data_IF_892472991824
#
_entry.id   IF_892472991824
#
_cell.length_a   1.000
_cell.length_b   1.000
_cell.length_c   1.000
_cell.angle_alpha   90.00
_cell.angle_beta   90.00
_cell.angle_gamma   90.00
#
_symmetry.space_group_name_H-M   'P 1'
#
loop_
_entity.id
_entity.type
_entity.pdbx_description
1 polymer ?
#
# COMPACT_ATOMS: atom_id res chain seq x y z
N UNK A 1 -1.54 -4.87 -8.61
CA UNK A 1 -1.76 -4.17 -6.94
C UNK A 1 -1.30 -5.72 -6.69
N UNK A 2 0.01 -6.08 -5.96
CA UNK A 2 -0.24 -7.18 -4.76
C UNK A 2 -0.39 -6.99 -3.62
N UNK A 3 -1.06 -7.59 -2.70
CA UNK A 3 -1.19 -7.69 -1.43
C UNK A 3 -0.76 -8.63 -1.18
N UNK A 4 0.55 -8.34 -0.34
CA UNK A 4 1.37 -9.52 0.23
C UNK A 4 1.28 -9.08 1.80
N UNK A 5 0.29 -7.99 2.80
CA UNK A 5 0.27 -8.20 3.39
C UNK A 5 -1.00 -9.79 4.38
N UNK A 6 0.03 -10.67 4.76
CA UNK A 6 -1.44 -12.06 5.08
C UNK A 6 -1.74 -11.77 6.55
N UNK A 7 -1.26 -10.86 7.61
CA UNK A 7 -1.80 -10.89 8.18
C UNK A 7 -2.84 -10.00 8.34
N UNK A 8 -3.35 -8.80 7.74
CA UNK A 8 -4.44 -8.15 7.29
C UNK A 8 -4.85 -7.58 6.31
N UNK A 9 -5.16 -8.82 5.45
CA UNK A 9 -5.03 -8.40 4.00
C UNK A 9 -6.36 -7.83 3.92
N UNK A 10 -5.92 -6.65 3.59
CA UNK A 10 -7.39 -5.52 3.33
C UNK A 10 -7.40 -4.61 1.55
N UNK A 11 -6.74 -5.34 0.57
CA UNK A 11 -6.53 -4.61 -0.57
C UNK A 11 -8.17 -5.10 -1.34
N UNK A 12 -8.07 -6.63 -1.13
CA UNK A 12 -9.46 -7.40 -1.89
C UNK A 12 -10.92 -6.89 -1.03
N UNK A 13 -11.25 -5.96 0.00
CA UNK A 13 -12.14 -5.77 0.50
C UNK A 13 -12.25 -4.20 0.00
N UNK A 14 -11.04 -3.45 -0.15
CA UNK A 14 -11.25 -1.94 -0.13
C UNK A 14 -11.36 -1.94 -1.80
N UNK A 15 -11.07 -3.01 -2.81
CA UNK A 15 -10.99 -3.32 -4.19
C UNK A 15 -12.26 -3.76 -4.35
N UNK A 16 -13.85 -4.01 -3.41
CA UNK A 16 -14.85 -4.87 -3.83
C UNK A 16 -14.52 -6.33 -4.66
N UNK A 17 -13.49 -6.89 -4.64
CA UNK A 17 -13.16 -8.10 -5.25
C UNK A 17 -13.46 -9.41 -3.73
N UNK A 18 -14.22 -10.14 -4.63
CA UNK A 18 -14.62 -11.68 -3.18
C UNK A 18 -14.05 -12.48 -4.42
N UNK A 19 -13.88 -13.70 -3.59
CA UNK A 19 -13.65 -15.10 -4.34
C UNK A 19 -12.36 -15.61 -4.55
N UNK A 20 -11.83 -16.96 -4.42
CA UNK A 20 -10.99 -17.10 -5.06
C UNK A 20 -9.94 -16.99 -6.43
N UNK A 21 -9.08 -16.67 -6.89
CA UNK A 21 -8.29 -17.19 -8.05
C UNK A 21 -8.00 -17.63 -8.67
N UNK A 22 -8.89 -18.23 -10.18
CA UNK A 22 -8.60 -19.54 -10.87
C UNK A 22 -7.21 -19.54 -11.32
N UNK A 23 -7.04 -21.20 -11.37
CA UNK A 23 -6.10 -21.72 -12.11
C UNK A 23 -6.34 -22.91 -12.96
N UNK A 24 -6.97 -22.49 -13.76
CA UNK A 24 -7.12 -23.75 -14.69
C UNK A 24 -6.31 -24.62 -15.55
N UNK A 25 -5.18 -24.21 -16.03
CA UNK A 25 -4.17 -25.45 -15.91
C UNK A 25 -3.23 -25.61 -14.61
N UNK A 26 -3.66 -25.38 -13.68
CA UNK A 26 -2.89 -25.58 -11.79
C UNK A 26 -1.44 -24.98 -12.00
N UNK A 27 -0.99 -24.05 -12.78
CA UNK A 27 0.38 -23.43 -13.55
C UNK A 27 0.31 -22.10 -13.36
N UNK A 28 -0.90 -21.08 -14.01
CA UNK A 28 -0.89 -19.82 -14.41
C UNK A 28 -2.14 -19.44 -13.36
N UNK A 29 -1.92 -18.30 -12.43
CA UNK A 29 -2.93 -18.20 -11.72
C UNK A 29 -3.66 -16.79 -12.13
N UNK A 30 -5.00 -16.83 -12.47
CA UNK A 30 -5.67 -15.90 -13.34
C UNK A 30 -5.90 -14.74 -11.72
N UNK A 31 -5.81 -13.59 -11.87
CA UNK A 31 -5.40 -12.26 -11.01
C UNK A 31 -7.13 -11.81 -10.93
N UNK A 32 -7.78 -11.30 -9.86
CA UNK A 32 -8.64 -10.83 -10.09
C UNK A 32 -8.70 -9.18 -10.72
N UNK A 33 -9.81 -8.84 -10.94
CA UNK A 33 -9.98 -6.81 -11.74
C UNK A 33 -11.16 -6.54 -11.01
N UNK A 34 -10.89 -5.01 -10.40
CA UNK A 34 -11.77 -3.99 -10.07
C UNK A 34 -11.30 -2.77 -10.95
N UNK A 35 -12.42 -1.51 -11.21
CA UNK A 35 -11.80 -0.53 -10.92
C UNK A 35 -10.69 -0.13 -11.71
N UNK A 36 -10.27 -1.22 -13.01
CA UNK A 36 -9.72 -1.21 -13.70
C UNK A 36 -7.74 -1.02 -12.94
N UNK A 37 -7.85 -1.41 -11.97
CA UNK A 37 -6.94 -2.53 -11.19
C UNK A 37 -6.91 -3.94 -11.48
N UNK A 38 -6.08 -4.59 -11.81
CA UNK A 38 -5.19 -6.32 -11.86
C UNK A 38 -5.16 -6.00 -10.25
N UNK A 39 -5.56 -7.26 -9.66
CA UNK A 39 -5.16 -7.21 -8.12
C UNK A 39 -5.04 -9.34 -7.58
N UNK A 40 -3.84 -9.21 -7.32
CA UNK A 40 -3.87 -10.74 -6.24
C UNK A 40 -3.58 -10.43 -4.63
N UNK A 41 -4.05 -11.10 -4.04
CA UNK A 41 -3.69 -10.95 -2.06
C UNK A 41 -3.45 -12.30 -2.03
N UNK A 42 -2.81 -12.40 -1.38
CA UNK A 42 -2.23 -13.91 -0.07
C UNK A 42 -3.36 -14.07 0.53
N UNK A 43 -4.44 -12.95 1.03
CA UNK A 43 -5.41 -13.35 2.14
C UNK A 43 -6.39 -14.21 1.25
N UNK A 44 -6.05 -13.93 -0.41
CA UNK A 44 -7.67 -14.93 -1.25
C UNK A 44 -6.87 -16.10 -1.47
N UNK A 45 -5.94 -17.04 -1.21
CA UNK A 45 -5.36 -17.73 -1.31
C UNK A 45 -5.92 -19.30 -0.38
N UNK A 46 -6.65 -18.66 0.71
CA UNK A 46 -7.10 -19.10 2.17
C UNK A 46 -8.35 -18.87 2.09
N UNK A 47 -9.33 -20.56 2.97
CA UNK A 47 -10.37 -20.39 3.35
C UNK A 47 -10.83 -19.48 4.28
N UNK A 48 -11.97 -18.57 4.57
CA UNK A 48 -12.26 -17.25 5.40
C UNK A 48 -11.85 -17.77 6.71
N UNK A 49 -12.26 -19.25 7.09
CA UNK A 49 -12.80 -19.89 8.45
C UNK A 49 -11.43 -20.23 9.05
N UNK A 50 -10.10 -20.13 8.57
CA UNK A 50 -8.86 -21.23 8.85
C UNK A 50 -8.03 -20.14 9.59
N UNK A 51 -7.42 -20.25 10.72
CA UNK A 51 -6.46 -19.80 11.78
C UNK A 51 -5.34 -19.66 10.80
N UNK A 52 -5.09 -18.50 10.64
CA UNK A 52 -3.30 -17.98 9.65
C UNK A 52 -2.13 -18.86 10.48
N UNK A 53 -1.98 -19.94 9.83
CA UNK A 53 -0.19 -20.29 10.46
C UNK A 53 0.36 -20.56 9.06
N UNK A 54 0.88 -19.52 8.92
CA UNK A 54 2.15 -19.22 7.77
C UNK A 54 3.39 -18.83 8.39
N UNK A 55 3.93 -20.11 7.56
CA UNK A 55 5.49 -20.35 7.85
C UNK A 55 6.26 -19.28 6.94
N UNK A 56 7.64 -18.69 7.82
CA UNK A 56 8.15 -17.76 6.81
C UNK A 56 8.45 -18.53 5.08
N UNK A 57 9.11 -19.86 4.93
CA UNK A 57 9.29 -20.77 4.14
C UNK A 57 7.99 -20.44 2.86
N UNK A 58 6.99 -20.80 3.70
CA UNK A 58 5.47 -20.80 2.73
C UNK A 58 5.26 -19.34 2.74
N UNK A 59 5.54 -18.08 3.50
CA UNK A 59 5.27 -17.31 2.79
C UNK A 59 6.41 -16.18 1.53
N UNK A 60 7.17 -16.69 1.88
CA UNK A 60 8.32 -17.09 0.68
C UNK A 60 7.78 -17.38 -0.50
N UNK A 61 7.49 -18.74 -0.80
CA UNK A 61 6.92 -19.31 -1.73
C UNK A 61 5.77 -18.87 -1.79
N UNK A 62 4.39 -18.36 -1.54
CA UNK A 62 2.93 -17.90 -1.94
C UNK A 62 4.07 -16.45 -2.68
N UNK A 63 5.01 -15.68 -2.21
CA UNK A 63 5.50 -14.45 -2.82
C UNK A 63 5.92 -14.84 -3.69
N UNK A 64 6.89 -15.62 -4.25
CA UNK A 64 7.61 -16.13 -5.37
C UNK A 64 6.36 -16.09 -6.10
N UNK A 65 5.07 -17.18 -5.94
CA UNK A 65 4.60 -17.84 -6.97
C UNK A 65 3.47 -16.34 -7.97
N UNK A 66 3.02 -15.46 -6.36
CA UNK A 66 2.61 -14.28 -7.00
C UNK A 66 2.93 -13.34 -7.90
N UNK A 67 4.67 -13.63 -7.80
CA UNK A 67 5.67 -12.52 -8.63
C UNK A 67 5.85 -13.57 -9.95
N UNK A 68 5.75 -14.72 -9.39
CA UNK A 68 5.86 -15.38 -11.62
C UNK A 68 5.23 -16.54 -12.02
N UNK A 69 4.12 -16.50 -11.66
CA UNK A 69 2.71 -17.70 -12.17
C UNK A 69 1.48 -16.62 -11.93
N UNK A 70 1.38 -16.16 -11.48
CA UNK A 70 0.07 -14.84 -11.87
C UNK A 70 -0.04 -14.39 -13.14
N UNK A 71 -0.78 -14.19 -13.72
CA UNK A 71 -1.11 -13.57 -15.36
C UNK A 71 -1.47 -12.42 -15.31
N UNK A 72 -0.36 -11.10 -14.66
CA UNK A 72 -0.73 -9.56 -14.75
C UNK A 72 -0.69 -8.52 -15.62
N UNK A 73 -0.31 -9.87 -17.16
CA UNK A 73 -0.97 -9.37 -18.42
C UNK A 73 0.34 -7.84 -18.61
N UNK A 74 -0.02 -6.87 -19.28
CA UNK A 74 0.79 -5.82 -19.61
C UNK A 74 0.97 -4.37 -18.39
N UNK A 75 1.75 -4.31 -17.90
CA UNK A 75 1.85 -3.37 -16.73
C UNK A 75 2.73 -2.67 -16.75
N UNK A 76 2.73 -0.88 -16.47
CA UNK A 76 3.78 -0.07 -15.84
C UNK A 76 3.84 -0.34 -15.26
N UNK A 77 3.06 -0.46 -13.70
CA UNK A 77 3.79 -0.70 -12.64
C UNK A 77 2.50 -1.80 -12.02
N UNK A 78 3.95 -2.32 -10.72
CA UNK A 78 3.60 -3.15 -9.91
C UNK A 78 3.72 -2.83 -8.47
N UNK A 79 2.11 -2.34 -8.05
CA UNK A 79 2.41 -1.77 -6.60
C UNK A 79 2.19 -3.24 -6.01
N UNK A 80 3.10 -3.06 -4.57
CA UNK A 80 2.76 -4.40 -3.29
C UNK A 80 2.65 -3.72 -2.49
N UNK A 81 1.92 -3.98 -1.79
CA UNK A 81 1.36 -3.89 -0.45
C UNK A 81 1.99 -4.53 0.60
N UNK A 82 3.07 -4.27 1.49
CA UNK A 82 3.52 -5.00 2.50
C UNK A 82 3.29 -4.84 3.40
N UNK A 83 3.43 -6.35 4.89
CA UNK A 83 2.76 -6.00 5.57
C UNK A 83 3.84 -5.27 6.87
N UNK A 84 3.24 -4.37 7.79
CA UNK A 84 3.92 -3.22 8.41
C UNK A 84 5.07 -4.11 9.18
N UNK A 85 6.14 -3.05 9.83
CA UNK A 85 7.32 -3.04 9.95
C UNK A 85 8.61 -3.68 9.34
N UNK A 86 9.77 -4.07 9.27
CA UNK A 86 10.83 -4.79 8.29
C UNK A 86 10.40 -6.53 8.82
N UNK A 87 9.84 -7.60 8.22
CA UNK A 87 9.82 -8.58 8.02
C UNK A 87 10.12 -9.40 6.80
N UNK A 88 10.39 -10.50 6.90
CA UNK A 88 10.86 -11.61 5.82
C UNK A 88 10.24 -11.12 4.73
N UNK A 89 9.00 -10.45 4.76
CA UNK A 89 8.33 -10.37 3.10
C UNK A 89 8.99 -9.32 2.51
N UNK A 90 9.29 -8.11 3.37
CA UNK A 90 10.06 -6.90 2.58
C UNK A 90 11.56 -7.59 2.28
N UNK A 91 11.97 -8.17 2.69
CA UNK A 91 13.22 -8.71 3.15
C UNK A 91 13.76 -9.68 1.42
N UNK A 92 12.39 -10.55 1.76
CA UNK A 92 12.41 -11.63 0.32
C UNK A 92 12.46 -10.97 -0.97
N UNK A 93 11.03 -10.17 -0.53
CA UNK A 93 10.99 -8.88 -2.39
C UNK A 93 11.99 -8.51 -2.44
N UNK A 94 12.65 -7.46 -1.97
CA UNK A 94 14.18 -7.02 -2.03
C UNK A 94 15.30 -7.84 -2.32
N UNK A 95 15.34 -9.08 -2.14
CA UNK A 95 16.21 -10.24 -2.30
C UNK A 95 15.86 -10.57 -3.87
N UNK A 96 14.67 -10.98 -4.20
CA UNK A 96 14.31 -12.02 -5.19
C UNK A 96 13.58 -11.17 -6.14
N UNK A 97 13.09 -9.88 -6.24
CA UNK A 97 13.78 -9.33 -7.41
C UNK A 97 13.94 -7.93 -7.04
N UNK A 98 13.98 -7.37 -8.71
CA UNK A 98 14.67 -5.89 -8.78
C UNK A 98 13.75 -5.38 -8.38
N UNK A 99 13.58 -4.37 -7.07
CA UNK A 99 12.42 -3.04 -6.47
C UNK A 99 13.13 -1.80 -6.84
N UNK A 100 11.97 -1.25 -7.97
CA UNK A 100 12.45 0.01 -8.00
C UNK A 100 12.36 0.81 -6.92
N UNK A 101 11.82 1.17 -6.04
CA UNK A 101 11.64 1.88 -4.55
C UNK A 101 10.39 1.80 -4.01
N UNK A 102 10.62 2.32 -3.03
CA UNK A 102 9.86 2.21 -1.57
C UNK A 102 8.77 3.59 -1.36
N UNK A 103 7.61 3.64 -1.23
CA UNK A 103 7.11 4.42 -0.71
C UNK A 103 6.85 4.65 1.02
N UNK A 104 6.88 4.93 1.86
CA UNK A 104 6.80 4.93 3.14
C UNK A 104 5.33 5.49 3.05
N UNK A 105 4.59 5.38 4.44
CA UNK A 105 3.48 5.88 4.43
C UNK A 105 3.45 5.95 6.59
N UNK A 106 2.82 6.92 6.84
CA UNK A 106 3.05 6.75 8.57
C UNK A 106 2.04 7.93 8.36
N UNK A 107 1.59 7.96 10.06
CA UNK A 107 0.72 8.71 10.69
C UNK A 107 1.47 10.29 11.40
N UNK A 108 1.18 11.10 11.50
CA UNK A 108 2.29 12.64 12.35
C UNK A 108 2.82 11.92 13.59
N UNK A 109 2.72 11.11 13.88
CA UNK A 109 3.03 10.78 15.49
C UNK A 109 4.80 10.36 15.45
N UNK A 110 5.06 10.56 16.65
CA UNK A 110 6.45 10.16 16.99
C UNK A 110 6.23 8.83 17.02
N UNK A 111 5.22 8.12 17.76
CA UNK A 111 5.94 6.31 17.96
C UNK A 111 5.51 5.96 16.60
N UNK A 112 4.34 6.21 15.72
CA UNK A 112 4.58 5.67 14.60
C UNK A 112 5.52 5.69 13.41
N UNK A 113 5.89 6.99 13.68
CA UNK A 113 7.35 7.13 12.98
C UNK A 113 8.75 6.50 13.26
N UNK A 114 8.53 5.88 14.73
CA UNK A 114 9.59 4.78 14.73
C UNK A 114 9.69 3.49 14.02
N UNK A 115 8.60 3.12 13.87
CA UNK A 115 7.98 2.13 12.44
C UNK A 115 8.60 2.58 10.97
N UNK A 116 8.16 3.73 10.69
CA UNK A 116 8.70 3.82 9.76
C UNK A 116 10.34 4.25 9.44
N UNK A 117 10.79 4.70 10.74
CA UNK A 117 12.14 4.97 10.65
C UNK A 117 13.23 3.13 10.17
N UNK A 118 12.37 2.25 11.04
CA UNK A 118 13.11 0.88 11.04
C UNK A 118 13.00 0.77 9.33
N UNK A 119 11.85 0.94 9.06
CA UNK A 119 11.40 0.67 7.29
C UNK A 119 12.39 0.99 6.52
N UNK A 120 12.54 2.48 6.71
CA UNK A 120 13.67 3.13 5.78
C UNK A 120 14.69 2.73 6.09
N UNK A 121 15.43 2.52 7.14
CA UNK A 121 16.65 2.04 7.39
C UNK A 121 17.14 0.65 6.62
N UNK A 122 16.03 -0.36 6.90
CA UNK A 122 16.18 -2.04 5.78
C UNK A 122 16.18 -1.94 4.81
N UNK A 123 15.37 -0.69 3.83
CA UNK A 123 15.01 -0.61 2.76
C UNK A 123 16.61 0.20 1.97
N UNK A 124 17.31 1.51 2.95
CA UNK A 124 18.75 1.62 2.53
C UNK A 124 19.88 0.60 2.43
N UNK A 125 19.65 0.00 3.56
CA UNK A 125 20.40 -1.27 4.25
C UNK A 125 20.51 -2.32 2.26
N UNK A 126 19.29 -2.35 1.52
CA UNK A 126 18.68 -3.41 1.05
C UNK A 126 19.26 -2.79 -0.59
N UNK A 127 19.42 -1.34 -0.66
CA UNK A 127 20.02 -0.78 -1.36
C UNK A 127 18.50 -0.03 -2.33
N UNK A 128 17.34 -0.44 -1.65
CA UNK A 128 16.18 0.25 -2.47
C UNK A 128 15.81 1.52 -2.50
N UNK A 129 15.99 2.70 -3.59
CA UNK A 129 15.15 3.87 -3.51
C UNK A 129 14.12 4.29 -2.69
N UNK A 130 14.06 5.51 -1.99
CA UNK A 130 12.96 5.63 -1.27
C UNK A 130 12.52 6.71 -2.25
N UNK A 131 11.13 6.54 -2.84
CA UNK A 131 10.83 7.18 -3.75
C UNK A 131 9.95 8.80 -3.06
N UNK A 132 9.14 8.31 -1.76
CA UNK A 132 8.93 9.31 -1.82
C UNK A 132 8.01 8.95 -0.15
N UNK A 133 7.89 9.80 0.93
CA UNK A 133 6.98 9.64 2.20
C UNK A 133 5.99 10.23 1.94
N UNK A 134 4.76 9.68 2.40
CA UNK A 134 3.33 9.60 2.35
C UNK A 134 3.11 10.45 4.28
N UNK A 135 2.10 11.50 4.84
CA UNK A 135 1.68 11.39 5.54
C UNK A 135 -0.05 11.43 5.89
N UNK A 136 -0.38 9.93 6.41
CA UNK A 136 -1.80 9.51 6.33
C UNK A 136 -2.54 9.84 7.40
N UNK A 137 -3.56 10.49 7.71
CA UNK A 137 -4.33 11.06 8.66
C UNK A 137 -3.66 12.50 9.56
N UNK A 138 -3.34 12.90 8.36
CA UNK A 138 -2.78 14.71 8.75
C UNK A 138 -3.46 15.21 9.02
N UNK A 139 -4.84 15.36 9.03
CA UNK A 139 -5.78 16.65 9.47
C UNK A 139 -7.11 16.48 9.35
N UNK A 140 -8.06 16.49 10.17
CA UNK A 140 -9.55 16.46 10.19
C UNK A 140 -10.06 17.78 10.37
N UNK A 141 -11.23 18.00 9.48
CA UNK A 141 -12.45 18.90 9.27
C UNK A 141 -13.18 18.23 10.21
N UNK A 142 -14.04 19.58 11.02
CA UNK A 142 -14.78 18.99 11.72
C UNK A 142 -16.07 19.42 11.13
N UNK A 143 -17.26 18.37 10.62
CA UNK A 143 -18.07 18.68 10.15
C UNK A 143 -19.37 19.63 10.79
N UNK A 144 -19.24 20.10 12.22
CA UNK A 144 -19.71 20.83 13.29
C UNK A 144 -19.22 22.10 12.84
N UNK A 145 -18.34 22.55 12.94
CA UNK A 145 -17.51 23.84 13.63
C UNK A 145 -16.46 24.22 11.90
N UNK A 146 -16.28 23.54 11.29
CA UNK A 146 -15.67 23.91 10.42
C UNK A 146 -13.81 23.96 10.09
N UNK A 147 -13.51 23.77 11.48
CA UNK A 147 -11.95 23.75 11.97
C UNK A 147 -11.39 22.55 11.22
N UNK A 148 -10.19 22.75 11.30
CA UNK A 148 -9.07 21.58 10.63
C UNK A 148 -8.40 21.30 12.55
N UNK A 149 -8.35 20.30 13.02
CA UNK A 149 -7.52 19.69 13.75
C UNK A 149 -6.65 18.33 13.30
N UNK A 150 -5.55 18.59 14.18
CA UNK A 150 -4.62 17.82 14.00
C UNK A 150 -4.63 16.71 15.12
N UNK A 151 -5.43 15.49 15.31
CA UNK A 151 -5.44 14.80 16.56
C UNK A 151 -4.29 13.91 16.70
N UNK A 152 -3.63 13.46 15.42
CA UNK A 152 -2.50 12.87 15.39
C UNK A 152 -0.96 13.93 15.50
N UNK A 153 -1.41 15.01 15.57
CA UNK A 153 -0.16 15.62 14.99
C UNK A 153 0.09 15.89 13.65
N UNK A 154 0.77 16.90 13.50
CA UNK A 154 0.89 17.37 11.71
C UNK A 154 2.82 17.54 11.41
N UNK A 155 2.60 17.43 10.31
CA UNK A 155 4.05 17.27 9.81
C UNK A 155 5.06 15.92 10.09
N UNK A 156 4.71 15.79 11.23
CA UNK A 156 5.54 14.27 11.26
C UNK A 156 6.40 13.88 10.79
N UNK A 157 5.70 12.75 9.72
CA UNK A 157 6.43 12.56 8.31
C UNK A 157 7.17 13.72 7.89
N UNK A 158 6.80 15.25 7.35
CA UNK A 158 7.31 15.69 6.26
C UNK A 158 9.13 16.03 6.94
N UNK A 159 8.93 16.56 8.15
CA UNK A 159 10.25 16.74 8.90
C UNK A 159 11.07 15.39 8.99
N UNK A 160 9.96 14.44 9.16
CA UNK A 160 11.40 13.00 9.08
C UNK A 160 11.76 12.96 7.55
N UNK A 161 10.93 13.22 6.72
CA UNK A 161 11.61 12.83 5.18
C UNK A 161 12.62 13.88 4.43
N UNK A 162 12.29 15.42 5.60
CA UNK A 162 13.20 16.54 4.75
C UNK A 162 14.90 15.84 5.95
N UNK A 163 14.64 15.46 6.87
CA UNK A 163 16.15 14.90 7.51
C UNK A 163 16.95 14.12 7.16
N UNK A 164 15.68 12.83 6.54
CA UNK A 164 16.56 11.81 5.79
C UNK A 164 16.87 12.05 4.16
N UNK A 165 16.60 12.80 3.50
CA UNK A 165 16.71 13.56 2.19
C UNK A 165 15.70 12.65 1.21
N UNK A 166 14.53 12.41 1.82
CA UNK A 166 13.36 11.55 1.14
C UNK A 166 12.64 12.36 0.65
N UNK A 167 12.06 12.34 -0.76
CA UNK A 167 10.99 12.94 -1.16
C UNK A 167 9.64 13.33 -0.28
N UNK A 168 9.12 14.49 -0.25
CA UNK A 168 7.75 14.37 0.30
C UNK A 168 6.65 14.46 -0.57
N UNK A 169 5.88 13.07 -0.40
CA UNK A 169 4.60 12.85 -1.69
C UNK A 169 3.44 13.41 -1.35
N UNK A 170 2.94 14.21 0.31
CA UNK A 170 2.05 14.80 0.56
C UNK A 170 0.99 14.16 1.70
N UNK A 171 0.32 14.82 2.38
CA UNK A 171 -0.56 14.45 3.15
C UNK A 171 -2.62 14.09 2.68
N UNK A 172 -2.70 12.82 3.17
CA UNK A 172 -3.84 12.16 3.67
C UNK A 172 -4.83 12.40 4.99
N UNK A 173 -5.78 13.13 4.27
CA UNK A 173 -6.50 13.83 5.59
C UNK A 173 -7.49 12.37 6.56
N UNK A 174 -7.80 12.38 7.96
CA UNK A 174 -8.72 11.38 8.74
C UNK A 174 -10.30 12.12 7.93
N UNK A 175 -10.80 11.70 7.31
CA UNK A 175 -11.97 11.56 6.56
C UNK A 175 -13.30 10.40 6.36
N UNK A 176 -14.24 10.47 6.68
CA UNK A 176 -15.14 9.40 7.30
C UNK A 176 -15.31 8.88 5.72
N UNK A 177 -15.62 9.90 4.64
CA UNK A 177 -15.57 9.25 3.22
C UNK A 177 -14.73 8.56 3.02
N UNK A 178 -13.53 8.84 3.23
CA UNK A 178 -12.41 8.17 2.73
C UNK A 178 -12.63 6.41 3.40
N UNK A 179 -13.17 6.47 4.69
CA UNK A 179 -13.32 5.12 5.34
C UNK A 179 -14.52 4.54 4.60
N UNK A 180 -15.76 4.89 4.59
CA UNK A 180 -17.03 4.39 3.91
C UNK A 180 -16.54 3.85 2.82
N UNK A 181 -16.01 4.51 1.66
CA UNK A 181 -15.40 4.36 0.50
C UNK A 181 -14.73 3.07 0.41
N UNK A 182 -13.54 2.98 1.28
CA UNK A 182 -12.92 1.51 1.20
C UNK A 182 -13.63 0.66 1.52
N UNK A 183 -14.42 0.66 2.97
CA UNK A 183 -15.16 -0.38 3.43
C UNK A 183 -16.25 -0.94 2.38
N UNK A 184 -16.55 0.30 2.23
CA UNK A 184 -17.54 -0.29 0.44
C UNK A 184 -16.95 -0.68 -0.67
N UNK A 185 -15.53 -1.15 -1.08
CA UNK A 185 -14.76 -1.64 -1.71
C UNK A 185 -15.07 -0.67 -3.53
N UNK A 186 -15.19 0.59 -3.27
CA UNK A 186 -15.39 1.13 -4.34
C UNK A 186 -14.70 2.82 -3.69
N UNK A 187 -13.26 2.66 -3.82
CA UNK A 187 -12.46 3.74 -3.26
C UNK A 187 -13.00 5.20 -3.63
N UNK A 188 -12.20 6.12 -2.62
CA UNK A 188 -12.85 6.95 -2.84
C UNK A 188 -12.30 8.26 -4.32
N UNK A 189 -11.36 7.75 -4.95
CA UNK A 189 -10.99 8.26 -6.40
C UNK A 189 -12.18 7.65 -7.21
N UNK A 190 -13.03 6.58 -7.17
CA UNK A 190 -13.88 5.82 -7.87
C UNK A 190 -15.21 6.36 -7.72
N UNK A 191 -15.44 6.52 -6.36
CA UNK A 191 -17.02 6.61 -6.13
C UNK A 191 -17.26 8.54 -6.20
N UNK A 192 -15.92 9.47 -6.06
CA UNK A 192 -16.44 10.82 -5.67
C UNK A 192 -14.94 11.52 -6.36
N UNK A 193 -14.39 11.25 -7.77
CA UNK A 193 -13.69 11.63 -8.28
C UNK A 193 -13.12 13.08 -8.18
N UNK A 194 -14.15 14.14 -7.95
CA UNK A 194 -13.97 15.56 -8.31
C UNK A 194 -13.24 16.14 -6.85
N UNK A 195 -13.89 15.26 -5.68
CA UNK A 195 -13.21 15.46 -4.42
C UNK A 195 -12.38 16.11 -3.10
N UNK A 196 -11.96 16.84 -2.71
CA UNK A 196 -10.65 17.24 -2.07
C UNK A 196 -10.13 15.94 -2.07
N UNK A 197 -10.87 14.93 -1.14
CA UNK A 197 -9.89 13.82 -0.85
C UNK A 197 -9.50 13.16 -2.05
N UNK A 198 -10.33 13.15 -3.28
CA UNK A 198 -9.86 12.01 -4.26
C UNK A 198 -8.58 12.85 -4.71
N UNK A 199 -8.64 14.60 -4.71
CA UNK A 199 -7.62 15.11 -5.50
C UNK A 199 -6.09 14.73 -4.72
N UNK A 200 -6.34 14.67 -3.31
CA UNK A 200 -4.95 14.28 -2.40
C UNK A 200 -4.35 12.98 -2.87
N UNK A 201 -5.11 12.02 -2.62
CA UNK A 201 -4.56 10.82 -3.50
C UNK A 201 -4.02 10.98 -4.64
N UNK A 202 -5.03 11.64 -6.06
CA UNK A 202 -4.30 12.18 -7.65
C UNK A 202 -2.89 13.00 -7.21
N UNK A 203 -2.60 13.54 -6.68
CA UNK A 203 -2.00 14.66 -6.48
C UNK A 203 -0.77 13.98 -6.40
N UNK A 204 -0.90 12.66 -5.09
CA UNK A 204 0.63 11.89 -4.56
C UNK A 204 0.70 10.60 -5.48
N UNK A 205 0.36 10.40 -6.58
CA UNK A 205 0.15 9.51 -8.02
C UNK A 205 0.98 10.25 -8.93
N UNK A 206 0.24 11.70 -9.05
CA UNK A 206 1.06 12.33 -10.44
C UNK A 206 2.39 12.97 -9.46
N UNK A 207 2.73 12.78 -8.39
CA UNK A 207 4.03 13.24 -7.77
C UNK A 207 5.05 12.05 -8.07
N UNK A 208 4.53 11.05 -7.66
CA UNK A 208 5.30 9.52 -7.99
C UNK A 208 5.59 9.38 -9.08
N UNK A 209 4.45 9.62 -10.78
CA UNK A 209 4.75 9.51 -12.15
C UNK A 209 5.89 10.38 -12.56
N UNK A 210 5.91 11.94 -12.37
CA UNK A 210 6.35 12.94 -12.49
C UNK A 210 7.78 12.30 -12.38
N UNK A 211 8.28 11.43 -11.43
CA UNK A 211 9.48 11.64 -10.74
C UNK A 211 9.99 10.52 -11.73
N UNK A 212 10.16 10.47 -12.49
CA UNK A 212 10.25 9.52 -14.09
C UNK A 212 11.08 7.91 -13.39
N UNK A 213 10.90 7.73 -12.17
CA UNK A 213 11.83 6.35 -11.72
C UNK A 213 10.74 5.24 -11.82
N UNK A 214 9.75 5.72 -12.63
CA UNK A 214 9.06 4.80 -13.36
C UNK A 214 8.49 4.34 -15.09
N UNK A 215 9.35 5.40 -15.33
CA UNK A 215 9.83 5.51 -16.87
C UNK A 215 10.95 4.29 -17.09
#
# INVERSE_FOLDING_TARGET
LLDADVYGPSQPRMLGVSGRPSSPDGQTILPLRNHGVTVMSLGLMMPDDEALIWRGPMLMGALQQMLGQVQWGQLDVLLVDLPPGTGDVQMTLSQKVNVTGAVIVSTPQDIALLDARKGIDMFKRMNVPLLGFVENMASFICDGCQKEHHPFGHGGAKAEAEKQGIPFLGEIPLDLNIRIASDGGVPMVVSKPSSPQAKAFLDIADLLIASEVLN
#
